data_IF_047963109126
#
_entry.id   IF_047963109126
#
_cell.length_a   1.000
_cell.length_b   1.000
_cell.length_c   1.000
_cell.angle_alpha   90.00
_cell.angle_beta   90.00
_cell.angle_gamma   90.00
#
_symmetry.space_group_name_H-M   'P 1'
#
loop_
_entity.id
_entity.type
_entity.pdbx_description
1 polymer ?
#
# COMPACT_ATOMS: atom_id res chain seq x y z
N UNK A 1 51.40 0.61 -85.79
CA UNK A 1 50.40 -0.85 -85.48
C UNK A 1 49.51 0.22 -84.67
N UNK A 2 48.68 0.22 -84.34
CA UNK A 2 47.69 0.44 -83.06
C UNK A 2 47.85 1.04 -81.85
N UNK A 3 46.99 2.17 -81.22
CA UNK A 3 46.39 2.41 -80.27
C UNK A 3 46.51 1.79 -79.08
N UNK A 4 46.48 1.69 -78.09
CA UNK A 4 45.73 2.87 -77.19
C UNK A 4 46.80 3.63 -75.76
N UNK A 5 46.07 4.85 -75.38
CA UNK A 5 46.17 5.73 -74.40
C UNK A 5 46.21 5.02 -72.63
N UNK A 6 46.50 5.57 -71.66
CA UNK A 6 45.97 5.64 -70.40
C UNK A 6 45.82 7.23 -69.98
N UNK A 7 44.90 7.53 -69.81
CA UNK A 7 44.72 9.12 -69.08
C UNK A 7 45.19 8.72 -67.75
N UNK A 8 45.86 9.50 -67.60
CA UNK A 8 46.10 9.68 -65.78
C UNK A 8 45.50 11.59 -65.23
N UNK A 9 44.31 11.17 -65.21
CA UNK A 9 44.05 13.13 -64.42
C UNK A 9 44.14 13.20 -63.20
N UNK A 10 45.14 13.89 -62.56
CA UNK A 10 45.45 14.31 -61.45
C UNK A 10 44.00 14.60 -60.72
N UNK A 11 44.35 13.91 -59.49
CA UNK A 11 42.64 14.24 -58.33
C UNK A 11 43.29 15.80 -57.96
N UNK A 12 42.01 15.92 -58.68
CA UNK A 12 41.53 17.42 -58.11
C UNK A 12 41.41 17.58 -56.62
N UNK A 13 42.60 18.53 -56.08
CA UNK A 13 42.63 18.52 -54.82
C UNK A 13 41.24 19.67 -54.36
N UNK A 14 40.85 18.88 -53.45
CA UNK A 14 39.04 19.72 -52.75
C UNK A 14 39.06 20.35 -51.76
N UNK A 15 39.72 21.56 -52.01
CA UNK A 15 40.15 22.94 -51.17
C UNK A 15 38.73 22.60 -49.96
N UNK A 16 38.93 22.52 -48.79
CA UNK A 16 38.08 22.56 -47.55
C UNK A 16 37.62 23.59 -47.69
N UNK A 17 35.81 24.42 -47.61
CA UNK A 17 35.17 24.95 -48.08
C UNK A 17 35.35 25.34 -46.17
N UNK A 18 35.54 26.97 -46.35
CA UNK A 18 35.72 27.47 -44.84
C UNK A 18 34.43 27.53 -43.61
N UNK A 19 34.37 28.51 -42.65
CA UNK A 19 33.02 28.75 -42.38
C UNK A 19 31.89 29.34 -43.09
N UNK A 20 30.85 28.27 -43.67
CA UNK A 20 29.88 28.74 -44.40
C UNK A 20 28.44 29.88 -43.56
N UNK A 21 28.06 30.76 -44.11
CA UNK A 21 26.81 31.52 -43.34
C UNK A 21 25.57 30.54 -43.40
N UNK A 22 25.20 30.64 -42.41
CA UNK A 22 23.55 29.83 -42.18
C UNK A 22 22.90 30.91 -41.47
N UNK A 23 21.48 30.34 -41.77
CA UNK A 23 20.26 31.35 -41.45
C UNK A 23 19.79 31.15 -39.86
N UNK A 24 19.32 31.95 -39.43
CA UNK A 24 19.25 32.05 -38.19
C UNK A 24 17.74 31.33 -37.86
N UNK A 25 17.40 30.00 -38.15
CA UNK A 25 16.07 29.01 -37.98
C UNK A 25 16.53 27.73 -37.77
N UNK A 26 15.39 27.21 -37.49
CA UNK A 26 15.59 25.77 -37.13
C UNK A 26 16.67 24.92 -38.25
N UNK A 27 17.65 23.63 -38.11
CA UNK A 27 17.79 23.25 -39.56
C UNK A 27 17.51 21.76 -38.98
N UNK A 28 17.24 21.57 -40.14
CA UNK A 28 15.88 20.39 -40.60
C UNK A 28 16.54 19.15 -40.61
N UNK A 29 17.68 19.14 -41.21
CA UNK A 29 18.81 18.43 -41.35
C UNK A 29 19.06 17.20 -40.38
N UNK A 30 18.95 16.19 -39.77
CA UNK A 30 18.91 15.73 -38.04
C UNK A 30 20.64 15.48 -38.11
N UNK A 31 21.75 15.17 -38.88
CA UNK A 31 22.86 14.95 -39.09
C UNK A 31 23.74 16.80 -38.72
N UNK A 32 23.27 17.25 -39.93
CA UNK A 32 23.77 18.85 -39.80
C UNK A 32 23.98 19.47 -38.30
N UNK A 33 21.96 19.53 -38.42
CA UNK A 33 21.65 20.03 -36.77
C UNK A 33 22.59 18.85 -35.47
N UNK A 34 23.07 17.97 -35.34
CA UNK A 34 23.45 17.31 -34.29
C UNK A 34 24.74 17.91 -34.73
N UNK A 35 25.52 17.72 -35.68
CA UNK A 35 26.88 18.40 -35.60
C UNK A 35 27.05 19.72 -35.45
N UNK A 36 26.32 20.70 -35.47
CA UNK A 36 25.97 22.01 -35.12
C UNK A 36 25.60 22.10 -33.60
N UNK A 37 24.90 20.98 -33.34
CA UNK A 37 24.38 21.38 -31.99
C UNK A 37 25.86 21.04 -31.03
N UNK A 38 26.51 19.91 -30.84
CA UNK A 38 28.15 19.87 -30.48
C UNK A 38 28.84 21.09 -30.66
N UNK A 39 29.07 21.55 -31.71
CA UNK A 39 29.56 22.68 -31.79
C UNK A 39 29.62 24.29 -31.24
N UNK A 40 28.28 24.09 -31.25
CA UNK A 40 27.51 25.63 -30.66
C UNK A 40 27.64 24.90 -29.67
N UNK A 41 27.07 24.31 -28.72
CA UNK A 41 27.30 23.81 -27.25
C UNK A 41 27.73 24.38 -26.90
N UNK A 42 29.14 23.36 -27.62
CA UNK A 42 30.82 23.27 -27.15
C UNK A 42 31.30 25.38 -27.11
N UNK A 43 31.02 25.50 -28.10
CA UNK A 43 31.29 27.06 -28.28
C UNK A 43 30.82 28.04 -27.24
N UNK A 44 29.47 27.63 -26.64
CA UNK A 44 29.04 28.70 -25.20
C UNK A 44 29.40 28.13 -24.12
N UNK A 45 29.84 26.85 -23.85
CA UNK A 45 30.51 26.43 -22.69
C UNK A 45 31.64 27.16 -22.47
N UNK A 46 32.35 27.52 -23.88
CA UNK A 46 33.61 27.88 -23.87
C UNK A 46 33.73 29.49 -23.15
N UNK A 47 32.48 30.33 -24.07
CA UNK A 47 32.14 31.59 -23.51
C UNK A 47 31.78 31.99 -22.34
N UNK A 48 30.90 30.76 -22.15
CA UNK A 48 30.57 30.73 -21.05
C UNK A 48 31.52 30.99 -19.30
N UNK A 49 32.36 29.92 -19.82
CA UNK A 49 33.80 29.69 -19.02
C UNK A 49 34.76 31.17 -18.66
N UNK A 50 34.92 31.32 -19.95
CA UNK A 50 35.46 32.71 -20.73
C UNK A 50 35.03 33.61 -19.75
N UNK A 51 33.87 34.35 -19.64
CA UNK A 51 33.23 35.35 -18.72
C UNK A 51 33.28 34.95 -17.30
N UNK A 52 33.14 33.58 -17.42
CA UNK A 52 33.04 33.68 -15.56
C UNK A 52 34.82 34.06 -15.00
N UNK A 53 35.74 33.89 -15.80
CA UNK A 53 37.12 34.11 -15.15
C UNK A 53 37.51 34.99 -15.61
N UNK A 54 37.31 35.92 -16.77
CA UNK A 54 37.94 37.39 -17.12
C UNK A 54 36.95 38.01 -16.05
N UNK A 55 35.45 37.87 -16.01
CA UNK A 55 35.02 39.29 -15.12
C UNK A 55 34.82 38.56 -14.08
N UNK A 56 34.77 37.53 -13.30
CA UNK A 56 34.78 37.10 -11.88
C UNK A 56 33.04 37.26 -11.68
N UNK A 57 32.71 36.47 -12.58
CA UNK A 57 31.14 36.47 -12.93
C UNK A 57 30.36 35.62 -12.42
N UNK A 58 29.23 35.22 -11.95
CA UNK A 58 28.98 33.88 -11.57
C UNK A 58 27.76 33.45 -12.59
N UNK A 59 28.01 32.71 -13.39
CA UNK A 59 27.48 31.78 -14.50
C UNK A 59 26.91 30.64 -14.48
N UNK A 60 26.18 30.36 -14.58
CA UNK A 60 25.28 28.53 -14.76
C UNK A 60 24.89 28.99 -16.36
N UNK A 61 25.12 28.06 -16.84
CA UNK A 61 24.87 27.38 -18.07
C UNK A 61 24.07 26.12 -17.92
N UNK A 62 22.91 26.00 -18.45
CA UNK A 62 22.07 24.43 -18.67
C UNK A 62 21.59 24.27 -20.32
N UNK A 63 22.13 23.15 -20.80
CA UNK A 63 21.53 22.53 -22.24
C UNK A 63 21.48 21.17 -22.24
N UNK A 64 19.74 21.29 -22.48
CA UNK A 64 19.12 19.86 -22.67
C UNK A 64 19.06 19.95 -24.15
N UNK A 65 19.65 18.48 -24.89
CA UNK A 65 19.76 18.31 -26.42
C UNK A 65 18.02 17.92 -26.24
N UNK A 66 17.52 17.40 -27.80
CA UNK A 66 16.42 17.37 -28.24
C UNK A 66 16.23 15.47 -27.89
N UNK A 67 17.22 14.81 -27.08
CA UNK A 67 16.84 13.18 -26.84
C UNK A 67 17.02 13.63 -24.72
N UNK A 68 17.28 14.79 -24.93
CA UNK A 68 16.79 14.81 -23.11
C UNK A 68 18.17 14.76 -22.23
N UNK A 69 19.49 14.81 -23.44
CA UNK A 69 20.65 15.10 -22.43
C UNK A 69 20.67 16.38 -21.95
N UNK A 70 21.40 15.81 -20.38
CA UNK A 70 21.68 17.51 -19.63
C UNK A 70 23.26 17.54 -20.10
N UNK A 71 23.55 18.61 -20.71
CA UNK A 71 24.98 19.45 -20.40
C UNK A 71 25.31 21.09 -19.77
N UNK A 72 26.09 20.95 -18.63
CA UNK A 72 26.43 22.41 -17.87
C UNK A 72 27.37 22.47 -17.58
N UNK A 73 27.82 23.88 -17.03
CA UNK A 73 28.60 24.36 -16.75
C UNK A 73 28.26 25.41 -15.51
N UNK A 74 28.70 25.40 -14.44
CA UNK A 74 29.03 26.45 -13.76
C UNK A 74 30.26 26.36 -12.73
N UNK A 75 30.52 27.88 -12.88
CA UNK A 75 31.87 27.81 -11.76
C UNK A 75 31.96 27.43 -10.56
N UNK A 76 30.32 27.82 -9.95
CA UNK A 76 29.92 27.07 -8.03
C UNK A 76 29.10 26.05 -8.49
N UNK A 77 28.07 26.29 -8.44
CA UNK A 77 26.60 25.48 -8.66
C UNK A 77 25.69 25.83 -9.41
N UNK A 78 25.08 24.56 -9.71
CA UNK A 78 24.15 25.34 -11.01
C UNK A 78 22.92 25.22 -10.16
N UNK A 79 22.64 24.61 -9.07
CA UNK A 79 21.20 24.83 -7.87
C UNK A 79 21.68 26.47 -7.22
N UNK A 80 23.30 26.43 -6.72
CA UNK A 80 23.72 27.70 -5.81
C UNK A 80 22.74 29.15 -6.79
N UNK A 81 23.34 29.08 -8.44
CA UNK A 81 23.07 29.72 -8.93
C UNK A 81 21.53 30.28 -9.12
N UNK A 82 20.64 29.14 -9.30
CA UNK A 82 19.14 28.98 -9.56
C UNK A 82 18.67 29.33 -8.13
N UNK A 83 18.94 29.41 -7.02
CA UNK A 83 18.82 29.61 -5.73
C UNK A 83 18.97 31.24 -5.61
N UNK A 84 19.98 31.60 -5.36
CA UNK A 84 20.23 32.94 -5.96
C UNK A 84 19.32 33.68 -6.94
N UNK A 85 19.40 33.60 -8.28
CA UNK A 85 18.39 33.86 -9.11
C UNK A 85 16.89 33.79 -8.36
N UNK A 86 16.30 32.61 -7.70
CA UNK A 86 14.70 33.07 -7.63
C UNK A 86 14.89 33.87 -6.22
N UNK A 87 16.03 34.10 -5.09
CA UNK A 87 15.70 35.14 -4.48
C UNK A 87 15.42 36.69 -4.61
N UNK A 88 16.72 36.23 -6.16
CA UNK A 88 16.30 38.10 -6.30
C UNK A 88 15.09 38.51 -7.18
N UNK A 89 14.27 37.10 -7.68
CA UNK A 89 13.30 37.20 -8.49
C UNK A 89 12.00 37.65 -7.12
N UNK A 90 12.02 36.55 -6.42
CA UNK A 90 11.17 37.16 -5.07
C UNK A 90 11.20 38.07 -4.22
N UNK A 91 12.29 38.97 -4.03
CA UNK A 91 12.56 40.35 -3.58
C UNK A 91 11.69 41.41 -4.74
N UNK A 92 12.31 41.26 -5.74
CA UNK A 92 11.85 42.22 -6.77
C UNK A 92 9.99 42.09 -7.78
N UNK A 93 9.62 41.13 -7.25
CA UNK A 93 8.18 40.88 -7.43
C UNK A 93 6.89 40.28 -6.52
N UNK A 94 5.81 41.03 -5.80
CA UNK A 94 4.82 40.69 -5.27
C UNK A 94 4.00 39.52 -5.95
N UNK A 95 4.39 39.18 -7.08
CA UNK A 95 3.37 38.34 -7.68
C UNK A 95 4.27 36.52 -7.66
N UNK A 96 3.65 35.56 -6.45
CA UNK A 96 3.97 34.35 -6.65
C UNK A 96 3.72 34.10 -7.62
N UNK A 97 4.82 33.22 -8.25
CA UNK A 97 4.68 32.17 -9.26
C UNK A 97 3.22 31.21 -9.16
N UNK A 98 2.68 30.75 -10.04
CA UNK A 98 1.65 29.67 -9.88
C UNK A 98 2.11 28.03 -9.69
N UNK A 99 3.50 28.08 -9.67
CA UNK A 99 4.36 26.89 -9.10
C UNK A 99 4.17 27.09 -7.10
N UNK A 100 4.14 28.31 -7.09
CA UNK A 100 4.22 28.91 -5.28
C UNK A 100 3.18 28.63 -5.22
N UNK A 101 2.07 29.37 -5.38
CA UNK A 101 0.27 29.25 -4.97
C UNK A 101 0.08 27.71 -4.70
N UNK A 102 0.50 26.86 -5.78
CA UNK A 102 0.17 25.62 -5.68
C UNK A 102 1.03 24.85 -4.17
N UNK A 103 2.24 25.17 -3.98
CA UNK A 103 2.89 24.78 -3.00
C UNK A 103 2.17 25.28 -2.14
N UNK A 104 1.56 25.92 -1.72
CA UNK A 104 1.07 26.98 -0.53
C UNK A 104 0.05 26.15 -0.47
N UNK A 105 -0.88 25.71 -1.34
CA UNK A 105 -2.14 24.87 -1.57
C UNK A 105 -2.11 23.52 -0.96
N UNK A 106 -1.40 23.08 -1.32
CA UNK A 106 -0.96 21.79 -0.79
C UNK A 106 -0.22 21.80 0.24
N UNK A 107 0.34 22.57 1.22
CA UNK A 107 0.45 22.95 2.45
C UNK A 107 -0.14 23.25 2.99
N UNK A 108 -1.51 23.98 2.78
CA UNK A 108 -2.98 24.46 3.29
C UNK A 108 -3.41 22.89 3.88
N UNK A 109 -3.70 22.29 2.77
CA UNK A 109 -4.31 21.37 2.67
C UNK A 109 -3.60 20.21 3.50
N UNK A 110 -2.46 19.86 3.61
CA UNK A 110 -1.83 19.15 4.21
C UNK A 110 -1.44 19.41 5.65
N UNK A 111 -2.14 20.59 6.42
CA UNK A 111 -1.96 21.51 7.14
C UNK A 111 -3.19 20.98 8.21
N UNK A 112 -4.52 21.03 6.91
CA UNK A 112 -5.88 20.63 7.83
C UNK A 112 -6.10 19.13 7.87
N UNK A 113 -5.32 18.16 6.97
CA UNK A 113 -5.68 17.04 7.00
C UNK A 113 -4.61 16.34 8.59
N UNK A 114 -3.70 17.06 8.56
CA UNK A 114 -2.79 16.91 10.02
C UNK A 114 -3.43 17.30 11.36
N UNK A 115 -4.41 18.46 11.24
CA UNK A 115 -5.51 18.64 12.61
C UNK A 115 -6.59 17.76 12.39
N UNK A 116 -7.00 17.31 11.18
CA UNK A 116 -8.01 16.31 11.26
C UNK A 116 -7.96 15.16 12.20
N UNK A 117 -6.53 14.75 11.68
CA UNK A 117 -5.80 13.55 12.34
C UNK A 117 -5.39 13.46 14.07
N UNK A 118 -5.13 15.04 14.17
CA UNK A 118 -4.86 15.33 15.78
C UNK A 118 -6.37 14.81 16.56
N UNK A 119 -7.39 15.72 15.64
CA UNK A 119 -8.67 15.86 16.39
C UNK A 119 -9.11 14.34 16.56
N UNK A 120 -8.80 13.68 15.38
CA UNK A 120 -9.22 12.07 15.86
C UNK A 120 -8.87 11.46 16.52
N UNK A 121 -7.63 11.25 16.96
CA UNK A 121 -6.54 11.04 18.05
C UNK A 121 -6.78 11.05 19.21
N UNK A 122 -6.95 12.43 19.22
CA UNK A 122 -7.44 13.60 20.45
C UNK A 122 -9.04 12.58 21.66
N UNK A 123 -9.67 12.41 20.27
CA UNK A 123 -11.33 12.06 20.22
C UNK A 123 -10.94 10.31 21.08
N UNK A 124 -10.22 9.77 20.14
CA UNK A 124 -10.21 8.21 20.32
C UNK A 124 -9.47 7.87 21.59
N UNK A 125 -8.42 8.66 22.32
CA UNK A 125 -7.87 9.13 23.35
C UNK A 125 -8.65 9.10 24.57
N UNK A 126 -9.64 10.14 24.73
CA UNK A 126 -10.77 10.73 25.20
C UNK A 126 -12.21 9.01 25.49
N UNK A 127 -12.28 8.86 24.60
CA UNK A 127 -13.80 7.85 24.65
C UNK A 127 -13.11 6.28 25.35
N UNK A 128 -11.52 5.86 25.45
CA UNK A 128 -11.08 5.05 26.09
C UNK A 128 -10.23 5.54 26.92
N UNK A 129 -11.31 6.97 27.79
CA UNK A 129 -10.82 6.97 28.89
C UNK A 129 -9.33 7.80 29.77
N UNK A 130 -8.41 8.19 28.51
CA UNK A 130 -7.57 8.73 28.64
C UNK A 130 -7.73 10.74 28.18
N UNK A 131 -6.44 11.16 28.65
CA UNK A 131 -6.34 12.62 28.36
C UNK A 131 -8.02 13.30 28.54
N UNK A 132 -8.54 13.02 29.64
CA UNK A 132 -9.82 13.65 29.87
C UNK A 132 -9.28 15.51 30.56
N UNK A 133 -8.39 15.36 30.95
CA UNK A 133 -7.87 16.63 31.67
C UNK A 133 -7.90 18.21 31.23
N UNK A 134 -8.19 17.66 29.60
CA UNK A 134 -8.49 18.97 29.13
C UNK A 134 -9.79 19.20 28.71
N UNK A 135 -10.85 18.39 29.31
CA UNK A 135 -12.02 18.37 28.55
C UNK A 135 -12.75 19.59 29.95
N UNK A 136 -14.16 20.07 29.36
CA UNK A 136 -14.34 20.72 29.77
C UNK A 136 -15.51 20.12 30.92
N UNK A 137 -16.24 20.27 32.11
CA UNK A 137 -17.45 19.41 32.59
C UNK A 137 -18.33 19.34 32.02
N UNK A 138 -18.77 20.72 30.92
CA UNK A 138 -19.94 20.13 29.92
C UNK A 138 -19.49 18.96 28.95
N UNK A 139 -17.94 19.22 28.24
CA UNK A 139 -18.03 18.22 27.40
C UNK A 139 -17.64 16.66 27.93
N UNK A 140 -17.00 16.18 29.35
CA UNK A 140 -17.06 15.07 29.89
C UNK A 140 -18.44 14.77 29.67
N UNK A 141 -19.61 15.11 30.34
CA UNK A 141 -20.72 14.68 30.56
C UNK A 141 -21.19 14.19 29.25
N UNK A 142 -21.22 15.03 28.17
CA UNK A 142 -21.80 14.67 26.68
C UNK A 142 -21.14 13.35 26.36
N UNK A 143 -19.65 13.51 26.43
CA UNK A 143 -18.81 12.15 25.97
C UNK A 143 -19.35 10.93 27.34
N UNK A 144 -19.29 10.97 28.41
CA UNK A 144 -19.89 10.18 29.34
C UNK A 144 -21.68 9.41 28.60
N UNK A 145 -22.38 10.57 28.02
CA UNK A 145 -23.62 10.10 27.48
C UNK A 145 -23.82 9.37 26.21
N UNK A 146 -22.95 9.93 25.55
CA UNK A 146 -22.30 8.85 24.33
C UNK A 146 -21.75 7.83 24.63
N UNK A 147 -21.13 7.75 25.64
CA UNK A 147 -20.41 6.10 25.52
C UNK A 147 -21.59 5.51 26.38
N UNK A 148 -22.24 5.97 27.26
CA UNK A 148 -23.77 4.89 27.68
C UNK A 148 -24.91 4.85 26.57
N UNK A 149 -24.90 5.74 26.16
CA UNK A 149 -25.82 5.11 24.72
C UNK A 149 -25.03 4.38 24.00
N UNK A 150 -23.80 4.66 23.65
CA UNK A 150 -23.00 3.33 22.57
C UNK A 150 -23.26 2.38 23.28
N UNK A 151 -22.74 1.67 24.92
CA UNK A 151 -22.70 0.81 25.35
C UNK A 151 -24.08 -0.31 25.88
N UNK A 152 -25.31 0.82 25.70
CA UNK A 152 -26.54 0.41 26.05
C UNK A 152 -26.22 -0.50 24.04
N UNK A 153 -26.22 0.04 23.09
CA UNK A 153 -26.68 -0.55 21.86
C UNK A 153 -25.60 -1.91 21.88
N UNK A 154 -24.76 -2.04 21.94
CA UNK A 154 -24.06 -3.46 22.10
C UNK A 154 -24.32 -4.39 22.91
N UNK A 155 -24.69 -3.58 24.11
CA UNK A 155 -25.18 -4.72 24.76
C UNK A 155 -26.85 -5.30 24.34
N UNK A 156 -27.50 -4.58 23.85
CA UNK A 156 -28.48 -4.85 23.23
C UNK A 156 -28.80 -5.67 22.26
N UNK A 157 -27.56 -5.34 21.12
CA UNK A 157 -27.38 -6.41 19.91
C UNK A 157 -26.57 -7.49 20.70
N UNK A 158 -26.00 -7.88 22.09
CA UNK A 158 -25.50 -8.99 21.99
C UNK A 158 -26.12 -9.99 22.35
N UNK A 159 -27.31 -9.12 23.34
CA UNK A 159 -28.38 -10.08 23.79
C UNK A 159 -29.55 -10.39 22.84
N UNK A 160 -29.40 -10.14 22.28
CA UNK A 160 -30.46 -9.80 20.72
C UNK A 160 -29.66 -11.70 20.18
N UNK A 161 -28.40 -11.32 19.80
CA UNK A 161 -27.54 -12.54 19.40
C UNK A 161 -27.99 -13.62 19.82
N UNK A 162 -27.30 -13.41 21.20
CA UNK A 162 -26.91 -14.38 22.14
C UNK A 162 -28.84 -15.73 22.55
N UNK A 163 -29.85 -14.72 22.30
CA UNK A 163 -31.20 -15.25 22.51
C UNK A 163 -31.72 -16.05 21.11
N UNK A 164 -31.68 -15.38 19.95
CA UNK A 164 -31.53 -15.85 18.71
C UNK A 164 -30.16 -17.32 18.70
N UNK A 165 -28.91 -17.79 19.22
CA UNK A 165 -28.34 -18.44 19.37
C UNK A 165 -28.81 -19.87 20.06
N UNK A 166 -29.33 -19.40 21.88
CA UNK A 166 -29.82 -20.19 22.42
C UNK A 166 -31.57 -20.79 21.67
N UNK A 167 -32.32 -20.05 20.80
CA UNK A 167 -33.11 -20.58 20.53
C UNK A 167 -32.48 -21.39 19.13
N UNK A 168 -31.87 -21.22 18.35
CA UNK A 168 -31.11 -22.32 17.31
C UNK A 168 -30.73 -23.62 18.23
N UNK A 169 -30.18 -23.66 19.32
CA UNK A 169 -29.78 -24.60 20.25
C UNK A 169 -30.67 -25.70 20.36
N UNK A 170 -31.81 -24.81 21.04
CA UNK A 170 -32.77 -25.90 21.62
C UNK A 170 -33.81 -26.64 20.76
N UNK A 171 -33.55 -25.79 19.12
CA UNK A 171 -34.51 -26.36 18.20
C UNK A 171 -33.38 -27.74 17.71
N UNK A 172 -32.20 -27.24 17.51
CA UNK A 172 -31.32 -28.61 17.42
C UNK A 172 -31.58 -29.56 18.35
N UNK A 173 -31.44 -29.70 19.34
CA UNK A 173 -31.26 -30.18 20.63
C UNK A 173 -32.89 -31.51 20.69
N UNK A 174 -33.87 -30.66 20.33
CA UNK A 174 -35.23 -31.02 19.94
C UNK A 174 -35.08 -32.50 18.83
N UNK A 175 -34.71 -31.87 17.67
CA UNK A 175 -34.26 -32.54 16.29
C UNK A 175 -33.46 -33.23 16.71
N UNK A 176 -32.19 -33.13 17.49
CA UNK A 176 -31.71 -34.16 17.75
C UNK A 176 -31.94 -35.71 18.87
N UNK A 177 -33.05 -35.08 18.97
CA UNK A 177 -33.81 -36.06 20.26
C UNK A 177 -35.01 -37.10 19.68
N UNK A 178 -35.14 -36.21 18.56
CA UNK A 178 -36.51 -36.87 17.77
C UNK A 178 -35.43 -38.14 16.94
N UNK A 179 -34.36 -37.78 16.45
CA UNK A 179 -33.81 -38.35 15.41
C UNK A 179 -33.45 -39.49 16.74
N UNK A 180 -32.67 -39.58 17.52
CA UNK A 180 -31.94 -40.74 18.45
C UNK A 180 -33.31 -41.77 18.71
N UNK A 181 -34.56 -40.99 19.11
CA UNK A 181 -35.88 -41.71 19.25
C UNK A 181 -36.58 -42.89 18.22
N UNK A 182 -36.12 -42.09 17.39
CA UNK A 182 -36.65 -42.79 16.08
C UNK A 182 -35.60 -44.06 15.62
N UNK A 183 -34.40 -43.95 15.45
CA UNK A 183 -33.22 -44.66 15.63
C UNK A 183 -33.61 -45.85 16.68
N UNK A 184 -33.54 -45.33 18.08
CA UNK A 184 -34.08 -46.38 18.79
C UNK A 184 -34.86 -47.25 18.58
N UNK A 185 -36.16 -47.06 18.29
CA UNK A 185 -37.23 -47.59 17.68
C UNK A 185 -36.61 -48.60 16.71
N UNK A 186 -35.89 -48.12 16.01
CA UNK A 186 -36.03 -48.62 14.57
C UNK A 186 -35.19 -50.05 14.86
N UNK A 187 -34.17 -49.92 16.08
CA UNK A 187 -32.97 -51.30 16.43
C UNK A 187 -34.05 -51.70 17.52
N UNK A 188 -34.80 -51.36 17.91
CA UNK A 188 -36.01 -52.57 18.79
C UNK A 188 -36.79 -53.36 18.19
N UNK A 189 -37.04 -52.82 17.00
CA UNK A 189 -37.97 -53.05 15.64
C UNK A 189 -36.84 -54.37 15.26
N UNK A 190 -35.70 -54.10 14.86
CA UNK A 190 -34.76 -55.13 14.33
C UNK A 190 -34.63 -56.20 15.13
N UNK A 191 -34.21 -55.67 16.50
CA UNK A 191 -33.82 -56.97 17.43
C UNK A 191 -35.06 -58.14 17.89
N UNK A 192 -35.93 -57.41 17.82
CA UNK A 192 -37.62 -58.44 17.70
C UNK A 192 -37.50 -58.95 16.76
N UNK A 193 -37.37 -58.49 15.19
CA UNK A 193 -37.27 -59.62 13.87
C UNK A 193 -36.04 -60.47 14.25
N UNK A 194 -34.77 -60.23 14.37
CA UNK A 194 -33.66 -60.84 14.63
C UNK A 194 -34.87 -62.28 15.60
N UNK A 195 -35.06 -62.19 16.99
CA UNK A 195 -35.39 -62.85 18.07
C UNK A 195 -36.46 -63.53 17.49
N UNK A 196 -37.24 -63.73 16.48
CA UNK A 196 -38.36 -64.03 16.06
C UNK A 196 -37.68 -65.16 14.89
N UNK A 197 -36.92 -64.61 13.91
CA UNK A 197 -36.38 -65.90 13.30
C UNK A 197 -35.31 -66.80 14.03
N UNK A 198 -34.67 -66.63 15.02
CA UNK A 198 -34.29 -67.86 16.00
C UNK A 198 -35.25 -68.33 16.91
N UNK A 199 -36.08 -68.16 16.99
CA UNK A 199 -37.10 -69.68 17.63
C UNK A 199 -38.18 -70.12 16.58
N UNK A 200 -37.28 -70.55 15.10
CA UNK A 200 -37.87 -71.24 14.02
C UNK A 200 -37.03 -72.51 13.96
N UNK A 201 -37.60 -74.27 14.97
CA UNK A 201 -36.88 -74.42 15.13
C UNK A 201 -36.50 -75.67 13.49
N UNK A 202 -35.57 -75.58 12.82
CA UNK A 202 -35.06 -76.13 11.73
C UNK A 202 -33.95 -75.57 10.72
N UNK A 203 -32.60 -75.84 11.18
CA UNK A 203 -31.58 -76.34 10.36
C UNK A 203 -30.12 -75.49 10.35
N UNK A 204 -29.64 -76.81 11.22
CA UNK A 204 -28.02 -77.49 11.29
C UNK A 204 -26.65 -76.07 11.55
N UNK A 205 -26.65 -76.63 12.57
CA UNK A 205 -24.69 -76.95 12.74
C UNK A 205 -23.85 -76.01 11.87
N UNK A 206 -23.07 -74.93 12.06
CA UNK A 206 -21.48 -75.39 12.00
C UNK A 206 -20.84 -73.90 12.80
N UNK A 207 -19.91 -74.17 13.69
CA UNK A 207 -18.51 -73.68 14.10
C UNK A 207 -18.86 -72.17 15.08
N UNK A 208 -18.83 -72.15 16.13
CA UNK A 208 -17.34 -71.93 17.33
C UNK A 208 -16.69 -70.37 17.12
N UNK A 209 -17.31 -69.98 17.86
CA UNK A 209 -15.81 -69.05 18.78
C UNK A 209 -16.61 -67.60 19.34
N UNK A 210 -16.12 -67.86 21.10
CA UNK A 210 -15.73 -67.09 21.68
C UNK A 210 -17.04 -66.06 22.28
N UNK A 211 -17.18 -65.96 23.60
CA UNK A 211 -18.35 -65.38 24.68
C UNK A 211 -18.07 -64.08 24.57
N UNK A 212 -18.14 -63.20 25.86
CA UNK A 212 -18.73 -62.12 25.63
C UNK A 212 -17.96 -61.11 26.34
N UNK A 213 -18.50 -59.84 26.06
CA UNK A 213 -17.77 -58.81 26.43
C UNK A 213 -18.46 -57.80 26.30
N UNK A 214 -18.64 -57.59 27.78
CA UNK A 214 -19.58 -55.98 28.23
C UNK A 214 -18.65 -55.04 28.15
N UNK A 215 -18.32 -53.62 27.36
CA UNK A 215 -18.00 -52.37 27.31
C UNK A 215 -19.01 -51.80 27.39
N UNK A 216 -19.41 -51.09 27.94
CA UNK A 216 -19.69 -49.51 28.06
C UNK A 216 -18.53 -48.73 27.99
N UNK A 217 -18.41 -48.17 27.05
CA UNK A 217 -17.25 -47.50 26.36
C UNK A 217 -17.28 -47.12 24.98
N UNK A 218 -17.95 -45.14 24.85
CA UNK A 218 -17.37 -44.12 24.06
C UNK A 218 -18.18 -44.56 22.97
N UNK A 219 -19.26 -43.42 22.99
CA UNK A 219 -19.52 -42.69 22.14
C UNK A 219 -19.65 -41.20 23.22
N UNK A 220 -18.41 -40.80 23.01
CA UNK A 220 -17.71 -39.30 23.47
C UNK A 220 -17.32 -38.63 22.38
N UNK A 221 -17.59 -38.17 20.70
CA UNK A 221 -16.73 -37.68 20.18
C UNK A 221 -17.70 -37.15 19.26
N UNK A 222 -18.36 -36.16 19.72
CA UNK A 222 -19.06 -34.71 19.07
C UNK A 222 -19.10 -33.57 19.71
N UNK A 223 -18.03 -33.33 20.75
CA UNK A 223 -18.02 -32.26 21.58
C UNK A 223 -17.14 -31.07 20.66
N UNK A 224 -17.73 -30.71 19.34
CA UNK A 224 -17.34 -29.01 18.92
C UNK A 224 -18.15 -28.12 19.94
N UNK A 225 -17.65 -28.17 21.20
CA UNK A 225 -17.98 -26.90 22.14
C UNK A 225 -16.42 -26.12 21.03
N UNK A 226 -16.84 -24.77 20.79
CA UNK A 226 -16.39 -23.60 20.53
C UNK A 226 -15.49 -23.18 21.73
N UNK A 227 -14.45 -22.97 22.39
CA UNK A 227 -13.59 -22.79 23.70
C UNK A 227 -14.28 -21.31 23.84
N UNK A 228 -14.98 -21.03 25.44
CA UNK A 228 -15.10 -19.95 25.91
C UNK A 228 -13.99 -19.62 26.61
N UNK A 229 -12.66 -18.57 26.22
CA UNK A 229 -11.91 -18.15 26.51
C UNK A 229 -12.76 -17.02 27.49
N UNK A 230 -13.03 -17.79 28.77
CA UNK A 230 -13.20 -16.55 29.79
C UNK A 230 -11.56 -16.09 30.09
N UNK A 231 -11.54 -14.79 30.81
CA UNK A 231 -10.71 -14.14 31.19
C UNK A 231 -9.50 -14.88 32.07
N UNK A 232 -8.13 -14.89 31.88
CA UNK A 232 -7.61 -14.71 33.37
C UNK A 232 -6.86 -13.90 33.04
N UNK A 233 -5.96 -12.96 34.01
CA UNK A 233 -5.36 -11.70 34.28
C UNK A 233 -3.58 -12.44 34.21
N UNK A 234 -2.81 -11.70 33.81
CA UNK A 234 -1.47 -12.21 34.06
C UNK A 234 -0.52 -10.77 33.25
N UNK A 235 0.15 -10.07 33.79
CA UNK A 235 1.16 -8.84 33.33
C UNK A 235 2.31 -9.13 33.12
N UNK A 236 2.74 -8.19 32.84
CA UNK A 236 3.97 -7.86 31.94
C UNK A 236 4.12 -7.54 30.51
N UNK A 237 3.99 -6.56 30.11
CA UNK A 237 5.11 -6.08 28.97
C UNK A 237 5.91 -6.26 28.82
N UNK A 238 6.23 -6.45 27.60
CA UNK A 238 7.58 -6.50 27.08
C UNK A 238 8.01 -6.12 25.17
N UNK A 239 8.10 -4.92 25.59
CA UNK A 239 8.30 -4.32 24.22
C UNK A 239 9.14 -5.12 23.37
N UNK A 240 8.54 -4.54 22.14
CA UNK A 240 9.33 -4.75 20.54
C UNK A 240 9.12 -4.20 19.70
N UNK A 241 10.01 -2.99 18.89
CA UNK A 241 9.97 -2.10 18.37
C UNK A 241 9.60 -2.61 16.68
N UNK A 242 8.50 -2.37 16.19
CA UNK A 242 8.26 -2.73 14.36
C UNK A 242 7.75 -1.21 14.68
N UNK A 243 9.24 -0.49 13.53
CA UNK A 243 9.25 0.66 13.01
C UNK A 243 8.97 0.49 11.66
N UNK A 244 7.75 0.88 11.47
CA UNK A 244 7.68 1.39 10.10
C UNK A 244 8.06 2.94 9.58
N UNK A 245 9.24 2.84 9.00
CA UNK A 245 9.40 3.74 8.57
C UNK A 245 8.80 3.95 7.03
N UNK A 246 8.03 5.20 6.67
CA UNK A 246 7.62 5.11 5.71
C UNK A 246 8.23 6.79 5.09
N UNK A 247 9.49 6.32 4.23
CA UNK A 247 10.22 7.24 3.61
C UNK A 247 9.82 7.60 1.92
N UNK A 248 9.64 8.56 2.08
CA UNK A 248 9.18 9.16 1.16
C UNK A 248 10.26 9.56 0.54
N UNK A 249 10.91 9.47 -0.88
CA UNK A 249 11.58 9.95 -1.66
C UNK A 249 10.71 11.03 -2.46
#
# INVERSE_FOLDING_TARGET
MVFPNEEFESSNSQRKSGRGKIEIKRIENTTNRQVTFCKRRNGLLKKAYELSVLCDAEVALIVFSSRGRLYEYANNSVRATIDRYKKHHADSTSQGSVSEANTQYYQQEAAKLRRQIRDIQTYNRQIVGEALSSLSPRDLKNLEGKLEKAIGRVRSKKNELLFSEIELMQKREIDLQNANMYLRAKIAEVERAQQQMNLMPGGSEYNQQQQPMTTSQNYNDARNFLPVNLLEPNPHYSRHDDQTALQLV
#
